data_IF_555379393950
#
_entry.id   IF_555379393950
#
_cell.length_a   1.000
_cell.length_b   1.000
_cell.length_c   1.000
_cell.angle_alpha   90.00
_cell.angle_beta   90.00
_cell.angle_gamma   90.00
#
_symmetry.space_group_name_H-M   'P 1'
#
loop_
_entity.id
_entity.type
_entity.pdbx_description
1 polymer ?
#
# COMPACT_ATOMS: atom_id res chain seq x y z
N UNK A 1 -31.33 -10.49 -55.64
CA UNK A 1 -31.35 -9.84 -55.35
C UNK A 1 -30.84 -9.27 -53.90
N UNK A 2 -29.34 -9.99 -53.64
CA UNK A 2 -29.23 -10.39 -51.97
C UNK A 2 -29.39 -8.57 -51.21
N UNK A 3 -30.05 -8.56 -50.39
CA UNK A 3 -30.16 -7.75 -49.51
C UNK A 3 -28.96 -8.35 -48.54
N UNK A 4 -27.62 -7.35 -48.52
CA UNK A 4 -26.54 -7.54 -47.96
C UNK A 4 -27.57 -7.01 -45.65
N UNK A 5 -28.34 -7.88 -44.96
CA UNK A 5 -28.51 -7.29 -43.48
C UNK A 5 -27.28 -7.24 -43.19
N UNK A 6 -27.19 -5.51 -42.69
CA UNK A 6 -25.63 -4.78 -41.72
C UNK A 6 -26.24 -5.81 -40.50
N UNK A 7 -24.59 -6.39 -39.83
CA UNK A 7 -24.98 -6.50 -39.26
C UNK A 7 -25.02 -5.73 -37.95
N UNK A 8 -25.96 -5.71 -37.40
CA UNK A 8 -27.18 -4.70 -36.25
C UNK A 8 -25.66 -5.23 -34.90
N UNK A 9 -24.87 -4.33 -34.84
CA UNK A 9 -23.79 -4.47 -33.89
C UNK A 9 -24.61 -4.18 -31.95
N UNK A 10 -24.55 -5.29 -31.43
CA UNK A 10 -25.00 -4.94 -29.67
C UNK A 10 -24.18 -4.18 -29.28
N UNK A 11 -24.61 -2.87 -29.53
CA UNK A 11 -23.86 -1.45 -28.73
C UNK A 11 -23.58 -1.96 -27.29
N UNK A 12 -24.73 -2.49 -26.42
CA UNK A 12 -24.62 -2.39 -25.02
C UNK A 12 -23.81 -3.65 -24.86
N UNK A 13 -23.37 -4.60 -25.90
CA UNK A 13 -22.22 -5.80 -25.16
C UNK A 13 -20.90 -4.98 -25.69
N UNK A 14 -21.38 -3.97 -26.67
CA UNK A 14 -19.93 -3.81 -26.94
C UNK A 14 -18.98 -2.73 -26.04
N UNK A 15 -20.56 -1.66 -25.46
CA UNK A 15 -19.81 -0.95 -24.16
C UNK A 15 -19.73 -1.54 -23.02
N UNK A 16 -20.55 -2.94 -22.28
CA UNK A 16 -19.99 -3.86 -21.69
C UNK A 16 -18.10 -4.09 -21.39
N UNK A 17 -18.01 -4.55 -22.45
CA UNK A 17 -16.48 -5.13 -23.32
C UNK A 17 -15.71 -4.38 -22.71
N UNK A 18 -15.81 -3.37 -23.62
CA UNK A 18 -15.28 -2.17 -23.33
C UNK A 18 -14.71 -1.44 -21.63
N UNK A 19 -16.24 -1.69 -20.63
CA UNK A 19 -15.97 -1.66 -19.44
C UNK A 19 -15.40 -2.76 -18.77
N UNK A 20 -15.16 -3.86 -18.93
CA UNK A 20 -14.24 -4.99 -18.80
C UNK A 20 -12.67 -4.05 -18.82
N UNK A 21 -12.61 -3.86 -19.81
CA UNK A 21 -11.04 -3.76 -20.13
C UNK A 21 -10.76 -2.92 -19.41
N UNK A 22 -11.50 -1.71 -19.64
CA UNK A 22 -11.12 -0.35 -18.26
C UNK A 22 -11.07 -0.55 -17.26
N UNK A 23 -11.88 -1.25 -16.68
CA UNK A 23 -11.77 -1.60 -15.36
C UNK A 23 -10.79 -2.83 -14.66
N UNK A 24 -10.65 -3.62 -15.87
CA UNK A 24 -9.31 -4.72 -15.37
C UNK A 24 -7.67 -3.62 -15.66
N UNK A 25 -7.55 -3.02 -16.62
CA UNK A 25 -6.24 -2.38 -17.14
C UNK A 25 -6.43 -1.13 -15.54
N UNK A 26 -7.85 -0.33 -15.00
CA UNK A 26 -7.11 0.34 -13.80
C UNK A 26 -7.00 -0.53 -12.30
N UNK A 27 -7.46 -1.62 -12.37
CA UNK A 27 -7.44 -2.82 -11.30
C UNK A 27 -5.76 -3.10 -11.24
N UNK A 28 -4.96 -3.08 -12.83
CA UNK A 28 -3.64 -3.77 -12.74
C UNK A 28 -2.71 -2.89 -12.00
N UNK A 29 -3.56 -1.48 -13.15
CA UNK A 29 -2.16 -0.53 -12.30
C UNK A 29 -2.41 0.06 -11.13
N UNK A 30 -3.76 -0.09 -10.69
CA UNK A 30 -3.56 0.34 -8.74
C UNK A 30 -3.32 -1.12 -8.10
N UNK A 31 -3.18 -2.21 -8.49
CA UNK A 31 -2.83 -3.17 -7.94
C UNK A 31 -0.72 -3.08 -7.70
N UNK A 32 -0.43 -3.05 -8.91
CA UNK A 32 1.08 -3.04 -9.31
C UNK A 32 1.74 -1.34 -8.17
N UNK A 33 0.95 -0.70 -8.39
CA UNK A 33 1.09 0.87 -7.42
C UNK A 33 1.09 0.48 -6.58
N UNK A 34 -0.10 -0.23 -5.66
CA UNK A 34 -0.19 -0.16 -4.62
C UNK A 34 0.82 -1.50 -3.70
N UNK A 35 1.41 -2.52 -4.38
CA UNK A 35 2.20 -3.44 -4.32
C UNK A 35 3.49 -2.19 -3.88
N UNK A 36 4.05 -1.90 -4.99
CA UNK A 36 5.13 -1.11 -5.26
C UNK A 36 5.24 0.34 -3.75
N UNK A 37 4.21 0.68 -3.81
CA UNK A 37 4.38 2.08 -2.47
C UNK A 37 4.45 1.10 -1.37
N UNK A 38 3.86 0.07 -1.39
CA UNK A 38 3.81 -0.50 0.29
C UNK A 38 5.04 -1.36 0.69
N UNK A 39 5.62 -1.77 -0.64
CA UNK A 39 7.07 -2.56 -0.11
C UNK A 39 8.54 -1.38 -0.52
N UNK A 40 7.54 -0.40 -1.00
CA UNK A 40 8.71 0.87 -0.61
C UNK A 40 8.89 1.58 0.64
N UNK A 41 7.73 1.93 1.28
CA UNK A 41 7.15 2.07 2.88
C UNK A 41 8.40 1.23 3.74
N UNK A 42 7.57 -0.13 3.64
CA UNK A 42 8.34 -1.20 4.52
C UNK A 42 10.13 -0.89 4.35
N UNK A 43 10.83 -1.09 3.24
CA UNK A 43 12.38 -0.97 3.19
C UNK A 43 12.48 0.59 3.69
N UNK A 44 11.93 1.21 3.19
CA UNK A 44 12.87 2.60 3.95
C UNK A 44 12.11 2.42 5.43
N UNK A 45 11.35 2.02 6.26
CA UNK A 45 11.05 1.96 7.24
C UNK A 45 12.09 0.64 7.78
N UNK A 46 12.49 -0.20 7.57
CA UNK A 46 13.49 -1.20 7.63
C UNK A 46 15.09 -1.09 7.81
N UNK A 47 15.59 -0.02 6.75
CA UNK A 47 16.80 1.02 6.50
C UNK A 47 16.85 1.71 7.52
N UNK A 48 15.90 2.40 7.89
CA UNK A 48 15.97 3.28 8.90
C UNK A 48 15.79 2.74 10.48
N UNK A 49 15.24 1.23 10.42
CA UNK A 49 15.46 0.71 11.76
C UNK A 49 16.86 0.29 11.68
N UNK A 50 17.70 -0.29 11.28
CA UNK A 50 18.78 -0.70 10.92
C UNK A 50 19.83 0.31 12.09
N UNK A 51 19.71 1.71 11.43
CA UNK A 51 20.35 2.76 11.80
C UNK A 51 20.39 3.23 12.95
N UNK A 52 19.17 3.04 13.27
CA UNK A 52 18.26 3.40 14.47
C UNK A 52 19.29 2.58 15.66
N UNK A 53 18.77 1.54 15.61
CA UNK A 53 19.08 0.40 16.75
C UNK A 53 20.44 0.09 16.60
N UNK A 54 21.43 0.56 15.67
CA UNK A 54 22.98 -0.03 15.80
C UNK A 54 23.46 1.70 16.51
N UNK A 55 22.55 2.68 16.95
CA UNK A 55 23.49 3.75 17.99
C UNK A 55 22.52 3.60 18.66
N UNK A 56 22.25 2.85 19.43
CA UNK A 56 21.75 2.97 21.50
C UNK A 56 21.73 4.01 21.70
N UNK A 57 21.06 4.90 21.44
CA UNK A 57 20.01 5.64 22.56
C UNK A 57 18.76 6.43 21.81
N UNK A 58 17.78 6.77 22.23
CA UNK A 58 16.32 6.94 22.12
C UNK A 58 16.29 8.27 21.13
N UNK A 59 17.03 9.16 21.71
CA UNK A 59 17.61 10.61 21.44
C UNK A 59 18.12 10.73 19.77
N UNK A 60 19.05 10.06 19.76
CA UNK A 60 19.81 9.84 18.19
C UNK A 60 18.76 9.51 17.41
N UNK A 61 17.39 8.92 17.54
CA UNK A 61 16.70 7.92 16.55
C UNK A 61 15.82 9.05 16.44
N UNK A 62 15.31 9.84 17.44
CA UNK A 62 14.55 11.21 17.11
C UNK A 62 15.08 12.35 15.80
N UNK A 63 16.27 12.70 16.32
CA UNK A 63 17.19 13.56 15.47
C UNK A 63 17.12 12.93 14.03
N UNK A 64 17.50 11.53 13.86
CA UNK A 64 17.19 10.85 12.70
C UNK A 64 16.16 11.11 12.01
N UNK A 65 15.06 10.73 12.54
CA UNK A 65 13.41 11.11 11.66
C UNK A 65 13.37 12.45 11.39
N UNK A 66 13.60 13.47 12.02
CA UNK A 66 13.52 15.00 11.85
C UNK A 66 14.38 14.97 10.37
N UNK A 67 15.79 14.81 10.31
CA UNK A 67 16.56 14.81 9.28
C UNK A 67 15.75 14.15 7.81
N UNK A 68 15.85 12.77 8.41
CA UNK A 68 15.79 12.10 6.91
C UNK A 68 14.06 12.41 6.58
N UNK A 69 13.00 13.13 7.30
CA UNK A 69 12.36 13.52 6.65
C UNK A 69 11.92 14.66 6.17
N UNK A 70 13.16 15.62 6.86
CA UNK A 70 13.46 16.83 5.93
C UNK A 70 14.33 16.79 4.22
N UNK A 71 15.24 15.88 4.57
CA UNK A 71 15.48 16.16 3.27
C UNK A 71 15.15 15.05 2.14
N UNK A 72 14.03 14.17 2.46
CA UNK A 72 13.22 13.17 1.58
C UNK A 72 11.93 14.41 0.86
N UNK A 73 11.63 15.53 2.28
CA UNK A 73 10.72 16.38 1.66
C UNK A 73 11.00 17.63 0.33
N UNK A 74 12.33 17.61 0.59
CA UNK A 74 13.29 18.44 0.05
C UNK A 74 13.25 17.77 -1.52
N UNK A 75 13.60 16.94 -1.53
CA UNK A 75 13.97 15.75 -2.95
C UNK A 75 12.78 15.43 -3.63
N UNK A 76 11.99 15.00 -3.10
CA UNK A 76 10.78 13.85 -3.31
C UNK A 76 9.22 14.81 -2.52
N UNK A 77 9.40 16.39 -2.18
CA UNK A 77 8.38 16.51 -1.92
C UNK A 77 7.47 16.34 -0.50
N UNK A 78 6.32 16.99 -0.33
CA UNK A 78 5.93 17.12 1.54
C UNK A 78 5.47 15.87 1.12
N UNK A 79 4.42 15.38 0.50
CA UNK A 79 2.86 14.20 0.75
C UNK A 79 3.74 13.09 1.01
N UNK A 80 3.54 12.28 2.09
CA UNK A 80 3.80 10.82 2.37
C UNK A 80 5.20 10.73 2.71
N UNK A 81 6.61 11.49 2.80
CA UNK A 81 7.64 11.71 4.07
C UNK A 81 7.94 12.69 5.05
N UNK A 82 5.98 13.17 5.58
CA UNK A 82 6.70 13.41 6.58
C UNK A 82 7.13 12.93 7.94
N UNK A 83 7.49 13.37 9.47
CA UNK A 83 8.07 12.93 10.13
C UNK A 83 6.98 11.89 10.70
N UNK A 84 5.43 11.85 10.68
CA UNK A 84 4.70 11.24 11.15
C UNK A 84 4.40 9.79 10.19
N UNK A 85 4.94 10.00 9.14
CA UNK A 85 5.03 8.92 7.42
C UNK A 85 5.90 8.35 7.80
N UNK A 86 7.50 8.86 8.24
CA UNK A 86 8.27 7.79 8.39
C UNK A 86 8.74 7.17 9.48
N UNK A 87 7.97 7.92 10.85
CA UNK A 87 7.69 6.87 11.81
C UNK A 87 6.81 5.56 11.60
N UNK A 88 5.73 5.59 10.83
CA UNK A 88 4.73 4.61 10.19
C UNK A 88 5.22 3.45 9.73
N UNK A 89 6.18 3.80 8.25
CA UNK A 89 7.15 3.26 8.04
C UNK A 89 7.83 2.47 8.79
N UNK A 90 8.65 2.94 9.98
CA UNK A 90 9.62 2.20 10.71
C UNK A 90 8.73 1.27 11.75
N UNK A 91 7.31 1.61 12.06
CA UNK A 91 6.68 0.96 12.53
C UNK A 91 6.18 -0.41 11.85
N UNK A 92 5.80 0.05 10.79
CA UNK A 92 5.40 -1.02 9.55
C UNK A 92 6.57 -2.47 9.57
N UNK A 93 7.78 -1.70 9.35
CA UNK A 93 8.95 -2.77 9.41
C UNK A 93 8.86 -3.61 10.43
N UNK A 94 8.75 -3.16 11.94
CA UNK A 94 9.27 -3.80 13.22
C UNK A 94 7.90 -5.02 13.38
N UNK A 95 6.60 -4.14 12.74
CA UNK A 95 5.53 -5.11 13.26
C UNK A 95 5.15 -6.18 12.52
N UNK A 96 6.08 -6.21 10.74
CA UNK A 96 5.74 -7.11 9.56
C UNK A 96 7.07 -7.46 9.60
N UNK A 97 8.03 -8.22 9.91
CA UNK A 97 9.15 -8.32 9.92
C UNK A 97 9.89 -9.60 8.73
N UNK A 98 8.90 -9.80 8.33
CA UNK A 98 8.90 -10.81 7.42
C UNK A 98 8.53 -10.26 5.81
N UNK A 99 9.13 -9.61 4.98
CA UNK A 99 9.01 -9.28 3.34
C UNK A 99 7.97 -9.81 2.82
N UNK A 100 8.02 -11.59 2.85
CA UNK A 100 8.11 -12.44 1.83
C UNK A 100 6.19 -11.78 2.57
N UNK A 101 6.01 -12.01 3.65
CA UNK A 101 4.33 -11.60 3.91
C UNK A 101 3.98 -10.75 3.45
N UNK A 102 4.95 -9.73 3.69
CA UNK A 102 4.24 -8.09 3.49
C UNK A 102 4.34 -8.28 2.06
N UNK A 103 4.93 -8.57 1.32
CA UNK A 103 4.82 -8.89 -0.43
C UNK A 103 3.50 -9.56 -0.79
N UNK A 104 3.46 -10.31 0.07
CA UNK A 104 1.72 -11.42 -0.32
C UNK A 104 0.77 -10.47 -0.21
N UNK A 105 0.59 -10.16 0.85
CA UNK A 105 -0.28 -9.27 1.80
C UNK A 105 -0.61 -7.95 0.70
N UNK A 106 0.30 -7.39 0.32
CA UNK A 106 0.52 -6.27 -0.67
C UNK A 106 -0.02 -6.40 -2.05
N UNK A 107 -0.17 -7.70 -2.46
CA UNK A 107 -1.23 -7.78 -3.79
C UNK A 107 -2.44 -7.88 -3.61
N UNK A 108 -3.09 -7.38 -2.28
CA UNK A 108 -4.33 -6.89 -2.26
C UNK A 108 -4.64 -6.26 -1.57
N UNK A 109 -3.77 -5.63 -0.47
CA UNK A 109 -3.70 -4.40 0.33
C UNK A 109 -2.98 -3.47 -0.28
N UNK A 110 -3.20 -2.32 0.28
CA UNK A 110 -2.86 -0.78 -0.11
C UNK A 110 -1.51 -0.80 1.10
N UNK A 111 -0.92 0.50 1.13
CA UNK A 111 -0.23 0.90 2.27
C UNK A 111 -1.42 1.47 3.43
N UNK A 112 -2.29 2.01 2.99
CA UNK A 112 -3.70 2.75 4.17
C UNK A 112 -4.13 1.82 4.35
N UNK A 113 -4.19 0.59 4.05
CA UNK A 113 -4.80 -0.78 4.61
C UNK A 113 -3.41 -1.01 6.14
N UNK A 114 -2.51 -1.01 5.79
CA UNK A 114 -1.28 -1.22 6.97
C UNK A 114 -1.59 -0.12 7.65
N UNK A 115 -1.28 1.04 7.46
CA UNK A 115 -1.48 2.32 7.95
C UNK A 115 -2.58 2.58 9.58
N UNK A 116 -3.87 1.72 9.01
CA UNK A 116 -4.91 1.60 10.42
C UNK A 116 -4.89 0.60 10.83
N UNK A 117 -4.26 -0.46 10.94
CA UNK A 117 -3.89 -1.53 11.43
C UNK A 117 -1.98 -1.24 12.75
N UNK A 118 -1.22 -0.38 12.19
CA UNK A 118 -0.32 -0.12 13.16
C UNK A 118 -0.75 0.52 14.58
N UNK A 119 -1.56 1.20 14.61
CA UNK A 119 -1.88 1.70 16.25
C UNK A 119 -2.51 0.53 16.71
N UNK A 120 -2.85 -0.71 16.49
CA UNK A 120 -3.74 -1.87 17.11
C UNK A 120 -2.57 -2.86 17.64
N UNK A 121 -2.70 -3.09 19.14
CA UNK A 121 -1.83 -2.88 20.17
C UNK A 121 -1.70 -4.58 20.33
N UNK A 122 -2.78 -5.41 19.73
CA UNK A 122 -2.92 -6.62 19.66
C UNK A 122 -2.23 -7.25 18.21
N UNK A 123 -1.53 -8.12 18.24
CA UNK A 123 -0.98 -8.46 17.21
C UNK A 123 -1.52 -9.47 16.21
N UNK A 124 -2.65 -10.46 16.91
CA UNK A 124 -3.98 -11.24 16.73
C UNK A 124 -4.42 -10.32 15.83
N UNK A 125 -5.38 -9.13 16.64
CA UNK A 125 -6.34 -8.51 16.11
C UNK A 125 -5.66 -7.66 14.54
N UNK A 126 -4.22 -7.71 14.31
CA UNK A 126 -4.05 -7.49 13.00
C UNK A 126 -3.74 -7.78 12.28
N UNK A 127 -3.39 -9.08 12.46
CA UNK A 127 -3.13 -10.34 11.66
C UNK A 127 -4.91 -10.73 11.01
N UNK A 128 -5.67 -10.91 11.80
CA UNK A 128 -7.06 -10.61 11.68
C UNK A 128 -7.88 -9.94 11.14
N UNK A 129 -7.64 -8.18 10.90
CA UNK A 129 -8.22 -7.57 10.10
C UNK A 129 -7.37 -7.51 9.31
N UNK A 130 -6.40 -7.86 9.04
CA UNK A 130 -5.71 -8.18 7.74
C UNK A 130 -6.11 -9.16 6.71
N UNK A 131 -6.19 -10.31 7.24
CA UNK A 131 -6.68 -11.36 6.66
C UNK A 131 -7.66 -11.19 6.31
N UNK A 132 -9.01 -10.96 7.37
CA UNK A 132 -10.16 -10.93 6.60
C UNK A 132 -10.43 -9.28 5.42
N UNK A 133 -9.64 -8.29 5.86
CA UNK A 133 -9.54 -7.20 4.17
C UNK A 133 -9.05 -7.70 3.10
N UNK A 134 -8.24 -8.95 3.33
CA UNK A 134 -7.18 -9.79 1.87
C UNK A 134 -8.56 -10.49 1.59
N UNK A 135 -8.97 -11.28 2.10
CA UNK A 135 -10.16 -12.43 1.35
C UNK A 135 -11.23 -11.58 1.15
N UNK A 136 -11.92 -10.74 1.56
CA UNK A 136 -13.07 -10.13 1.30
C UNK A 136 -13.10 -8.86 0.97
N UNK A 137 -11.83 -8.52 -0.09
CA UNK A 137 -11.69 -7.08 -0.69
C UNK A 137 -12.17 -5.77 0.39
N UNK A 138 -11.89 -5.66 1.65
CA UNK A 138 -12.32 -4.75 1.91
C UNK A 138 -11.81 -3.47 2.06
N UNK A 139 -12.53 -2.37 1.93
CA UNK A 139 -11.86 -0.90 1.90
C UNK A 139 -11.12 -0.64 2.79
N UNK A 140 -10.18 0.39 3.16
CA UNK A 140 -9.92 0.81 4.61
C UNK A 140 -10.78 0.99 5.47
N UNK A 141 -11.67 1.42 4.65
CA UNK A 141 -13.19 2.20 5.71
C UNK A 141 -13.48 0.85 6.71
N UNK A 142 -13.88 -0.31 6.48
CA UNK A 142 -13.98 -0.89 6.89
C UNK A 142 -12.87 -1.26 8.10
N UNK A 143 -11.76 -1.30 7.74
CA UNK A 143 -11.17 -1.62 9.22
C UNK A 143 -11.07 -0.57 10.53
N UNK A 144 -10.63 -1.04 11.97
CA UNK A 144 -11.50 -0.47 12.72
C UNK A 144 -10.53 1.04 12.87
#
# INVERSE_FOLDING_TARGET
MDIQKTPQYNTQSLIQDLHQIIEQARGHVAATANYALTMMNWHIGERINREVLGNQRAVYGKQIVAQVARQLQEEYGKKGFDEKSIRRMMQFALLFPDSQIVATLSRQLSWSHFVEVIPLKDDLQREFYLTLAASEKWSVRRLP
#
